data_IF_789979502832
#
_entry.id   IF_789979502832
#
_cell.length_a   1.000
_cell.length_b   1.000
_cell.length_c   1.000
_cell.angle_alpha   90.00
_cell.angle_beta   90.00
_cell.angle_gamma   90.00
#
_symmetry.space_group_name_H-M   'P 1'
#
loop_
_entity.id
_entity.type
_entity.pdbx_description
1 polymer ?
#
# COMPACT_ATOMS: atom_id res chain seq x y z
N UNK A 1 0.11 -18.53 15.10
CA UNK A 1 0.27 -18.04 13.74
C UNK A 1 1.80 -16.71 14.00
N UNK A 2 2.78 -16.92 13.98
CA UNK A 2 3.93 -16.25 14.50
C UNK A 2 3.22 -14.86 13.80
N UNK A 3 3.24 -13.81 14.48
CA UNK A 3 2.83 -12.37 14.43
C UNK A 3 4.83 -11.94 13.57
N UNK A 4 4.85 -11.86 12.40
CA UNK A 4 6.08 -11.78 11.91
C UNK A 4 6.03 -9.71 12.33
N UNK A 5 6.77 -9.98 13.46
CA UNK A 5 7.46 -8.74 14.15
C UNK A 5 8.01 -8.02 13.03
N UNK A 6 7.95 -6.36 13.36
CA UNK A 6 8.52 -5.26 12.79
C UNK A 6 9.64 -5.42 11.47
N UNK A 7 9.35 -6.44 10.53
CA UNK A 7 9.86 -6.74 9.37
C UNK A 7 9.64 -5.85 8.52
N UNK A 8 10.85 -4.67 8.24
CA UNK A 8 10.89 -3.60 7.04
C UNK A 8 9.75 -3.77 5.93
N UNK A 9 8.52 -2.79 5.95
CA UNK A 9 7.74 -3.21 5.03
C UNK A 9 8.04 -3.44 3.51
N UNK A 10 6.94 -4.33 2.89
CA UNK A 10 7.79 -5.27 1.60
C UNK A 10 7.72 -4.24 1.03
N UNK A 11 7.38 -2.95 0.66
CA UNK A 11 7.45 -1.98 -0.21
C UNK A 11 9.05 -1.69 -0.16
N UNK A 12 9.68 -1.59 0.78
CA UNK A 12 11.32 -0.90 1.10
C UNK A 12 12.06 -1.39 0.91
N UNK A 13 11.61 -3.46 1.26
CA UNK A 13 12.68 -4.66 0.48
C UNK A 13 12.70 -4.55 -0.92
N UNK A 14 11.24 -4.22 -1.92
CA UNK A 14 11.28 -4.13 -3.27
C UNK A 14 11.68 -2.99 -3.77
N UNK A 15 12.01 -1.87 -2.72
CA UNK A 15 12.61 -0.51 -3.74
C UNK A 15 14.35 -0.78 -3.33
N UNK A 16 14.69 -1.45 -2.58
CA UNK A 16 15.83 -2.16 -1.90
C UNK A 16 16.55 -2.82 -3.05
N UNK A 17 15.71 -3.97 -3.61
CA UNK A 17 16.27 -4.89 -4.45
C UNK A 17 15.99 -4.14 -6.10
N UNK A 18 15.39 -3.53 -6.26
CA UNK A 18 15.15 -2.65 -7.40
C UNK A 18 16.67 -1.70 -7.55
N UNK A 19 17.17 -0.84 -6.56
CA UNK A 19 18.27 -0.03 -6.84
C UNK A 19 19.70 -0.54 -5.59
N UNK A 20 19.44 -2.05 -5.73
CA UNK A 20 20.78 -3.18 -5.75
C UNK A 20 21.11 -2.95 -7.03
N UNK A 21 22.54 -2.65 -6.70
CA UNK A 21 23.60 -2.60 -7.73
C UNK A 21 23.39 -3.98 -9.17
N UNK A 22 23.57 -4.01 -10.39
CA UNK A 22 22.81 -5.43 -10.78
C UNK A 22 24.30 -5.82 -10.46
N UNK A 23 24.07 -7.89 -10.03
CA UNK A 23 25.46 -8.17 -10.16
C UNK A 23 26.08 -8.33 -11.32
N UNK A 24 27.54 -8.41 -11.75
CA UNK A 24 28.07 -7.98 -12.97
C UNK A 24 27.35 -9.12 -14.04
N UNK A 25 26.73 -9.96 -14.23
CA UNK A 25 25.86 -10.95 -14.67
C UNK A 25 24.71 -10.53 -14.60
N UNK A 26 24.08 -9.77 -14.53
CA UNK A 26 22.16 -8.96 -14.78
C UNK A 26 22.59 -7.81 -15.52
N UNK A 27 22.48 -8.42 -16.78
CA UNK A 27 22.66 -6.49 -17.81
C UNK A 27 21.51 -5.62 -17.81
N UNK A 28 22.09 -4.39 -17.67
CA UNK A 28 21.39 -3.21 -17.08
C UNK A 28 19.71 -3.28 -17.76
N UNK A 29 19.04 -3.47 -16.73
CA UNK A 29 17.73 -2.62 -16.59
C UNK A 29 16.26 -3.48 -17.51
N UNK A 30 16.28 -4.43 -18.10
CA UNK A 30 15.47 -4.96 -18.90
C UNK A 30 15.30 -6.24 -18.40
N UNK A 31 16.04 -7.04 -17.53
CA UNK A 31 15.52 -8.74 -17.07
C UNK A 31 14.15 -9.20 -16.71
N UNK A 32 13.70 -9.94 -17.15
CA UNK A 32 12.61 -11.15 -16.98
C UNK A 32 12.17 -10.48 -15.26
N UNK A 33 13.42 -10.75 -14.44
CA UNK A 33 13.16 -11.03 -12.92
C UNK A 33 13.28 -9.07 -12.79
N UNK A 34 14.04 -8.21 -12.73
CA UNK A 34 13.81 -6.60 -12.73
C UNK A 34 12.31 -5.91 -13.20
N UNK A 35 11.52 -7.22 -14.09
CA UNK A 35 10.00 -6.73 -14.48
C UNK A 35 8.97 -7.40 -13.58
N UNK A 36 9.01 -8.49 -13.03
CA UNK A 36 8.28 -9.12 -11.85
C UNK A 36 8.80 -8.47 -11.07
N UNK A 37 9.52 -7.81 -10.69
CA UNK A 37 9.75 -7.14 -9.33
C UNK A 37 9.56 -6.06 -9.23
N UNK A 38 9.21 -4.78 -10.78
CA UNK A 38 8.31 -3.55 -10.69
C UNK A 38 6.93 -4.03 -10.39
N UNK A 39 6.79 -4.93 -11.30
CA UNK A 39 5.20 -5.47 -11.28
C UNK A 39 4.68 -5.47 -9.51
N UNK A 40 5.82 -6.19 -9.00
CA UNK A 40 4.83 -6.97 -7.37
C UNK A 40 5.09 -5.71 -6.88
N UNK A 41 6.30 -4.44 -7.16
CA UNK A 41 6.29 -3.32 -5.82
C UNK A 41 4.72 -2.76 -6.38
N UNK A 42 4.65 -2.50 -7.41
CA UNK A 42 3.25 -1.52 -7.88
C UNK A 42 2.14 -2.52 -7.57
N UNK A 43 2.30 -3.98 -7.19
CA UNK A 43 1.12 -4.75 -6.97
C UNK A 43 0.66 -4.29 -4.95
N UNK A 44 2.24 -4.02 -4.39
CA UNK A 44 1.75 -4.00 -3.00
C UNK A 44 1.93 -2.19 -2.66
N UNK A 45 1.89 -1.67 -3.73
CA UNK A 45 1.61 0.22 -3.44
C UNK A 45 -0.52 -0.12 -3.49
N UNK A 46 -0.67 -0.70 -4.83
CA UNK A 46 -2.06 -0.68 -4.99
C UNK A 46 -2.57 -0.62 -3.33
N UNK A 47 -2.21 -2.16 -3.06
CA UNK A 47 -2.68 -2.82 -1.86
C UNK A 47 -2.71 -1.91 -0.60
N UNK A 48 -1.40 -1.00 -0.45
CA UNK A 48 -1.05 0.45 0.39
C UNK A 48 -2.62 1.41 0.24
N UNK A 49 -2.20 1.98 -1.07
CA UNK A 49 -3.61 2.41 -1.22
C UNK A 49 -4.88 2.18 -1.01
N UNK A 50 -5.57 0.91 -1.32
CA UNK A 50 -6.50 0.59 -1.00
C UNK A 50 -6.88 0.76 0.68
N UNK A 51 -6.31 -0.25 0.95
CA UNK A 51 -6.19 0.17 2.32
C UNK A 51 -6.06 1.29 3.16
N UNK A 52 -5.50 2.15 2.58
CA UNK A 52 -5.81 3.52 3.42
C UNK A 52 -6.94 4.44 2.68
N UNK A 53 -7.60 4.20 1.50
CA UNK A 53 -8.70 4.62 1.00
C UNK A 53 -10.06 3.87 1.88
N UNK A 54 -10.05 2.59 2.10
CA UNK A 54 -10.97 1.73 2.80
C UNK A 54 -10.71 1.99 4.89
N UNK A 55 -9.45 2.82 5.42
CA UNK A 55 -9.83 3.61 6.21
C UNK A 55 -10.35 5.48 6.41
N UNK A 56 -10.30 5.50 5.54
CA UNK A 56 -10.89 7.01 4.99
C UNK A 56 -12.25 6.81 5.10
N UNK A 57 -12.27 5.59 4.41
CA UNK A 57 -14.25 5.90 4.21
C UNK A 57 -14.78 5.09 5.38
N UNK A 58 -14.45 4.70 6.36
CA UNK A 58 -14.47 3.79 7.65
C UNK A 58 -14.36 5.54 8.57
N UNK A 59 -13.48 5.43 7.88
CA UNK A 59 -13.11 7.12 9.40
C UNK A 59 -14.31 8.51 8.88
N UNK A 60 -14.79 8.35 7.51
CA UNK A 60 -15.90 9.12 7.17
C UNK A 60 -17.27 8.65 7.78
N UNK A 61 -17.73 7.25 7.69
CA UNK A 61 -18.24 6.54 8.05
C UNK A 61 -19.32 6.42 9.43
N UNK A 62 -18.08 6.46 10.16
CA UNK A 62 -18.26 7.23 11.64
C UNK A 62 -18.38 8.89 12.30
N UNK A 63 -18.33 9.44 10.95
CA UNK A 63 -18.80 11.06 10.72
C UNK A 63 -20.06 11.45 10.55
N UNK A 64 -20.60 10.32 9.50
CA UNK A 64 -22.10 10.40 9.10
C UNK A 64 -23.23 9.75 9.95
N UNK A 65 -22.68 8.37 10.73
CA UNK A 65 -23.98 7.92 11.43
C UNK A 65 -24.43 8.90 12.60
N UNK A 66 -23.57 10.34 13.43
CA UNK A 66 -23.72 11.11 14.29
C UNK A 66 -24.30 12.22 14.09
N UNK A 67 -24.22 12.58 12.56
CA UNK A 67 -24.48 13.75 12.00
C UNK A 67 -26.30 13.74 11.35
N UNK A 68 -26.56 13.01 11.54
CA UNK A 68 -28.31 12.75 11.00
C UNK A 68 -29.21 12.60 11.96
N UNK A 69 -29.00 12.67 12.96
CA UNK A 69 -30.43 13.14 14.37
C UNK A 69 -30.30 14.08 14.93
N UNK A 70 -30.11 15.31 14.06
CA UNK A 70 -30.61 16.62 14.92
C UNK A 70 -30.78 17.60 13.46
N UNK A 71 -32.14 17.89 13.66
CA UNK A 71 -32.19 19.32 12.41
C UNK A 71 -33.32 19.14 11.60
N UNK A 72 -34.68 18.19 12.18
CA UNK A 72 -35.96 18.11 11.84
C UNK A 72 -36.86 18.76 12.72
N UNK A 73 -37.05 19.91 13.37
CA UNK A 73 -37.69 20.63 13.83
C UNK A 73 -37.50 22.26 13.04
N UNK A 74 -38.54 23.02 12.69
CA UNK A 74 -39.21 23.77 12.33
C UNK A 74 -39.09 25.15 13.29
N UNK A 75 -39.15 26.49 13.48
CA UNK A 75 -40.40 26.95 13.06
C UNK A 75 -40.02 27.81 11.47
#
# INVERSE_FOLDING_TARGET
>A
MKKKGDKESDEVRLKKKLHAPPSASEGTGRTPASRRLRKHLKRVQRKRRRLALRKHHAAGKKGTEGAQKTGAAAP
#
